data_IF_309165647182
#
_entry.id   IF_309165647182
#
_cell.length_a   1.000
_cell.length_b   1.000
_cell.length_c   1.000
_cell.angle_alpha   90.00
_cell.angle_beta   90.00
_cell.angle_gamma   90.00
#
_symmetry.space_group_name_H-M   'P 1'
#
loop_
_entity.id
_entity.type
_entity.pdbx_description
1 polymer ?
#
# COMPACT_ATOMS: atom_id res chain seq x y z
N UNK A 1 21.92 18.11 -20.69
CA UNK A 1 20.18 18.78 -20.25
C UNK A 1 19.61 17.80 -19.39
N UNK A 2 19.69 18.34 -18.07
CA UNK A 2 18.74 17.62 -17.09
C UNK A 2 17.44 17.70 -17.46
N UNK A 3 16.64 16.72 -17.83
CA UNK A 3 14.80 17.08 -18.32
C UNK A 3 14.46 17.16 -16.75
N UNK A 4 13.62 18.32 -17.28
CA UNK A 4 12.47 18.85 -15.93
C UNK A 4 11.47 18.08 -15.95
N UNK A 5 10.91 17.36 -14.83
CA UNK A 5 9.43 17.33 -15.45
C UNK A 5 8.63 18.09 -14.11
N UNK A 6 7.56 18.72 -14.35
CA UNK A 6 6.54 19.69 -13.37
C UNK A 6 5.19 18.55 -13.20
N UNK A 7 4.94 18.43 -12.42
CA UNK A 7 4.09 17.75 -12.00
C UNK A 7 2.66 18.81 -11.44
N UNK A 8 1.73 18.83 -11.73
CA UNK A 8 0.66 19.77 -11.35
C UNK A 8 -1.17 19.20 -11.82
N UNK A 9 -1.30 19.44 -10.57
CA UNK A 9 -3.08 19.03 -11.21
C UNK A 9 -3.42 17.38 -11.86
N UNK A 10 -1.92 16.24 -11.51
CA UNK A 10 -2.33 14.79 -12.27
C UNK A 10 -2.43 13.88 -11.06
N UNK A 11 -3.46 12.96 -11.66
CA UNK A 11 -3.59 11.78 -10.68
C UNK A 11 -2.98 10.23 -11.22
N UNK A 12 -2.29 9.72 -10.61
CA UNK A 12 -1.55 8.39 -11.22
C UNK A 12 -2.37 7.13 -9.69
N UNK A 13 -3.33 6.96 -10.20
CA UNK A 13 -3.76 5.54 -9.43
C UNK A 13 -4.43 4.31 -10.19
N UNK A 14 -4.55 3.24 -9.20
CA UNK A 14 -4.98 1.92 -9.41
C UNK A 14 -4.06 1.37 -10.63
N UNK A 15 -3.17 1.69 -10.54
CA UNK A 15 -2.20 1.05 -12.25
C UNK A 15 -1.78 0.07 -11.37
N UNK A 16 -1.56 -1.25 -12.32
CA UNK A 16 -0.80 -1.97 -12.43
C UNK A 16 0.32 -2.89 -12.73
N UNK A 17 1.66 -3.42 -12.59
CA UNK A 17 2.52 -3.32 -13.54
C UNK A 17 3.55 -4.22 -12.93
N UNK A 18 4.20 -5.40 -13.55
CA UNK A 18 5.35 -5.87 -13.02
C UNK A 18 6.77 -5.22 -12.12
N UNK A 19 6.98 -4.11 -12.77
CA UNK A 19 7.24 -3.03 -11.96
C UNK A 19 6.93 -2.32 -12.17
N UNK A 20 7.15 -0.84 -10.85
CA UNK A 20 6.37 -0.22 -10.47
C UNK A 20 5.46 0.46 -11.39
N UNK A 21 4.18 0.28 -10.28
CA UNK A 21 2.43 0.61 -10.51
C UNK A 21 2.57 2.03 -10.95
N UNK A 22 3.19 2.45 -10.27
CA UNK A 22 3.29 4.63 -10.60
C UNK A 22 3.86 5.21 -10.92
N UNK A 23 4.74 5.54 -10.66
CA UNK A 23 5.61 6.65 -10.87
C UNK A 23 7.14 6.37 -10.55
N UNK A 24 7.76 5.64 -11.94
CA UNK A 24 9.16 5.50 -11.89
C UNK A 24 9.82 6.26 -12.48
N UNK A 25 11.34 6.81 -11.34
CA UNK A 25 11.85 8.35 -11.83
C UNK A 25 13.62 7.50 -11.79
N UNK A 26 13.74 7.73 -12.81
CA UNK A 26 15.48 7.34 -13.28
C UNK A 26 16.14 8.39 -14.42
N UNK A 27 16.46 9.16 -12.78
CA UNK A 27 17.07 10.43 -13.96
C UNK A 27 16.11 11.75 -14.40
N UNK A 28 16.62 12.81 -14.12
CA UNK A 28 15.81 14.16 -14.28
C UNK A 28 15.34 14.16 -12.83
N UNK A 29 14.60 15.87 -13.03
CA UNK A 29 14.39 16.31 -11.52
C UNK A 29 12.63 16.72 -11.88
N UNK A 30 12.32 16.13 -11.15
CA UNK A 30 11.01 15.93 -10.94
C UNK A 30 10.41 17.36 -9.40
N UNK A 31 9.32 17.85 -9.83
CA UNK A 31 8.50 19.00 -9.76
C UNK A 31 6.98 18.51 -9.02
N UNK A 32 6.86 18.19 -7.65
CA UNK A 32 5.74 18.46 -7.65
C UNK A 32 4.92 20.21 -7.18
N UNK A 33 4.07 20.27 -7.97
CA UNK A 33 3.24 21.64 -7.60
C UNK A 33 2.32 21.68 -5.68
N UNK A 34 2.80 22.88 -5.40
CA UNK A 34 2.52 22.32 -4.35
C UNK A 34 0.84 23.20 -4.01
N UNK A 35 0.47 24.08 -4.88
CA UNK A 35 -0.75 24.53 -4.98
C UNK A 35 -1.71 23.73 -5.57
N UNK A 36 -1.39 23.36 -6.99
CA UNK A 36 -2.66 22.23 -7.47
C UNK A 36 -1.60 20.62 -7.78
N UNK A 37 -1.81 20.49 -6.26
CA UNK A 37 -1.41 19.29 -5.55
C UNK A 37 -1.84 17.60 -6.74
N UNK A 38 -1.01 16.87 -7.08
CA UNK A 38 -1.21 15.45 -7.69
C UNK A 38 -1.42 14.57 -6.93
N UNK A 39 -2.50 13.61 -6.93
CA UNK A 39 -2.70 11.87 -6.41
C UNK A 39 -2.02 11.33 -7.09
N UNK A 40 -1.14 10.46 -6.00
CA UNK A 40 -0.81 9.12 -6.27
C UNK A 40 -1.03 7.96 -5.11
N UNK A 41 -2.08 7.20 -5.52
CA UNK A 41 -2.49 6.02 -4.69
C UNK A 41 -2.64 5.24 -4.93
N UNK A 42 -3.20 3.75 -4.59
CA UNK A 42 -3.63 2.44 -4.57
C UNK A 42 -2.58 1.88 -5.86
N UNK A 43 -1.64 2.58 -6.76
CA UNK A 43 -1.22 1.38 -7.65
C UNK A 43 -0.31 0.47 -6.91
N UNK A 44 0.22 -0.78 -7.76
CA UNK A 44 0.81 -1.93 -7.58
C UNK A 44 2.24 -2.34 -8.07
N UNK A 45 3.11 -2.99 -7.82
CA UNK A 45 3.93 -3.45 -8.06
C UNK A 45 4.07 -4.74 -7.71
N UNK A 46 4.22 -6.14 -8.61
CA UNK A 46 4.08 -7.25 -8.61
C UNK A 46 5.32 -7.94 -7.78
N UNK A 47 6.55 -7.33 -7.40
CA UNK A 47 7.33 -8.31 -7.39
C UNK A 47 8.54 -7.30 -6.63
N UNK A 48 8.59 -5.88 -6.54
CA UNK A 48 9.03 -4.94 -6.27
C UNK A 48 8.28 -4.06 -4.98
N UNK A 49 9.21 -3.62 -4.47
CA UNK A 49 8.66 -2.61 -3.79
C UNK A 49 8.05 -0.82 -4.44
N UNK A 50 7.98 0.02 -3.66
CA UNK A 50 7.78 1.44 -4.11
C UNK A 50 6.67 1.22 -5.23
N UNK A 51 5.34 0.95 -4.95
CA UNK A 51 4.14 0.73 -5.37
C UNK A 51 3.49 1.98 -5.90
N UNK A 52 3.62 2.75 -5.60
CA UNK A 52 3.71 4.22 -6.09
C UNK A 52 4.12 5.07 -6.17
N UNK A 53 5.05 4.91 -5.61
CA UNK A 53 6.52 6.05 -6.39
C UNK A 53 7.83 5.15 -5.85
N UNK A 54 8.45 5.10 -6.85
CA UNK A 54 9.45 4.61 -6.83
C UNK A 54 10.80 5.62 -7.68
N UNK A 55 12.18 5.45 -6.95
CA UNK A 55 13.11 6.48 -7.56
C UNK A 55 14.91 5.63 -7.06
N UNK A 56 15.50 6.02 -8.51
CA UNK A 56 16.77 5.04 -8.43
C UNK A 56 18.24 5.58 -7.51
N UNK A 57 18.41 6.85 -7.99
CA UNK A 57 19.72 7.23 -7.49
C UNK A 57 19.70 8.75 -6.77
N UNK A 58 18.59 9.93 -6.63
CA UNK A 58 17.95 10.77 -6.18
C UNK A 58 17.09 10.53 -5.00
N UNK A 59 16.98 11.89 -4.37
CA UNK A 59 16.11 12.48 -3.43
C UNK A 59 15.38 13.09 -4.10
N UNK A 60 14.16 13.36 -3.09
CA UNK A 60 12.81 14.37 -3.99
C UNK A 60 11.98 14.34 -2.76
N UNK A 61 11.42 15.39 -2.77
CA UNK A 61 10.30 15.80 -1.96
C UNK A 61 8.45 15.54 -2.31
N UNK A 62 7.61 14.70 -2.28
CA UNK A 62 6.87 14.28 -2.98
C UNK A 62 5.79 15.26 -2.42
N UNK A 63 5.06 16.39 -2.87
CA UNK A 63 3.93 16.83 -2.40
C UNK A 63 2.77 16.34 -3.08
N UNK A 64 1.72 16.22 -2.55
CA UNK A 64 0.45 15.50 -3.22
C UNK A 64 -0.95 15.95 -2.22
N UNK A 65 -1.82 15.64 -2.60
CA UNK A 65 -3.33 16.06 -2.14
C UNK A 65 -3.48 14.77 -1.43
N UNK A 66 -3.34 13.58 -2.08
CA UNK A 66 -3.82 12.49 -1.97
C UNK A 66 -2.90 11.27 -2.39
N UNK A 67 -2.54 10.25 -1.24
CA UNK A 67 -1.55 9.22 -0.94
C UNK A 67 -1.76 8.08 -0.63
N UNK A 68 -1.58 7.11 -1.06
CA UNK A 68 -2.26 5.30 -0.19
C UNK A 68 -2.28 5.79 1.31
N UNK A 69 -1.29 6.09 1.52
CA UNK A 69 -1.12 6.52 3.59
C UNK A 69 -0.80 7.00 3.62
N UNK A 70 -0.64 8.30 5.03
CA UNK A 70 -0.45 9.40 5.14
C UNK A 70 1.07 9.38 5.56
N UNK A 71 1.78 7.98 6.12
CA UNK A 71 3.25 7.46 6.56
C UNK A 71 3.43 6.75 5.76
N UNK A 72 4.06 6.86 4.34
CA UNK A 72 4.56 5.77 3.34
C UNK A 72 5.46 5.24 3.84
N UNK A 73 5.71 3.66 3.52
CA UNK A 73 6.82 2.27 4.05
C UNK A 73 7.38 2.39 2.30
N UNK A 74 8.32 1.57 2.13
CA UNK A 74 8.91 1.02 1.09
C UNK A 74 8.19 0.27 0.28
N UNK A 75 6.54 -0.32 0.91
CA UNK A 75 6.14 -0.90 0.17
C UNK A 75 4.98 0.61 -0.82
N UNK A 76 5.24 1.33 -0.33
CA UNK A 76 4.32 2.59 -1.33
C UNK A 76 5.76 3.49 -2.10
N UNK A 77 6.69 3.81 -1.57
CA UNK A 77 7.64 4.25 -2.21
C UNK A 77 9.15 4.19 -1.60
N UNK A 78 9.75 3.59 -2.72
CA UNK A 78 10.97 3.05 -2.77
C UNK A 78 12.41 3.10 -3.61
N UNK A 79 13.91 3.61 -2.86
CA UNK A 79 13.59 3.59 -1.46
C UNK A 79 13.49 4.48 -0.77
N UNK A 80 12.88 4.01 0.51
CA UNK A 80 11.97 4.63 1.39
C UNK A 80 12.71 6.42 1.97
N UNK A 81 14.08 6.09 2.25
CA UNK A 81 15.44 7.17 2.51
C UNK A 81 15.21 8.10 1.64
N UNK A 82 14.85 8.30 0.13
CA UNK A 82 14.97 8.76 -0.56
C UNK A 82 14.02 10.07 -0.54
N UNK A 83 12.95 9.95 0.43
CA UNK A 83 11.67 10.73 -0.04
C UNK A 83 11.53 11.54 1.51
N UNK A 84 11.00 12.36 1.00
CA UNK A 84 10.25 13.39 2.08
C UNK A 84 8.74 13.69 1.82
N UNK A 85 7.73 13.55 2.27
CA UNK A 85 6.20 13.78 2.13
C UNK A 85 5.77 14.89 3.04
N UNK A 86 4.77 15.81 1.44
CA UNK A 86 3.98 16.81 2.24
C UNK A 86 2.53 15.68 1.86
N UNK A 87 1.96 15.53 2.30
CA UNK A 87 0.70 14.29 1.86
C UNK A 87 -0.69 15.39 2.95
N UNK A 88 -1.56 15.53 2.21
CA UNK A 88 -2.82 16.25 2.57
C UNK A 88 -3.83 15.40 3.17
N UNK A 89 -3.94 14.25 2.22
CA UNK A 89 -5.09 12.61 2.87
C UNK A 89 -4.32 11.72 2.30
N UNK A 90 -4.79 10.76 2.64
CA UNK A 90 -4.91 9.05 2.61
C UNK A 90 -6.17 8.57 2.12
N UNK A 91 -5.78 7.23 0.95
CA UNK A 91 -6.89 6.64 1.03
C UNK A 91 -7.03 5.21 1.70
N UNK A 92 -5.59 4.89 2.37
CA UNK A 92 -5.93 3.83 3.58
C UNK A 92 -5.65 4.68 4.81
N UNK A 93 -6.58 4.23 5.19
CA UNK A 93 -6.89 4.95 7.34
C UNK A 93 -6.30 3.44 8.17
N UNK A 94 -5.57 3.55 9.26
CA UNK A 94 -5.03 2.89 9.65
C UNK A 94 -6.58 2.62 10.77
N UNK A 95 -6.56 1.43 10.76
CA UNK A 95 -7.26 0.94 12.17
C UNK A 95 -6.80 0.43 13.39
N UNK A 96 -7.11 0.89 14.54
CA UNK A 96 -6.93 -0.26 15.84
C UNK A 96 -8.00 -0.70 16.45
N UNK A 97 -8.39 -1.82 15.48
CA UNK A 97 -8.97 -2.91 15.75
C UNK A 97 -8.58 -4.24 14.68
N UNK A 98 -9.11 -4.89 15.14
CA UNK A 98 -8.51 -6.25 14.40
C UNK A 98 -9.34 -6.54 13.28
N UNK A 99 -8.97 -6.75 12.57
CA UNK A 99 -9.04 -6.92 11.36
C UNK A 99 -10.00 -8.40 10.91
N UNK A 100 -10.79 -8.48 9.89
CA UNK A 100 -11.34 -9.35 8.70
C UNK A 100 -10.65 -9.59 7.40
N UNK A 101 -9.95 -10.86 6.80
CA UNK A 101 -10.25 -11.16 5.37
C UNK A 101 -10.58 -12.24 4.82
N UNK A 102 -11.11 -12.11 3.72
CA UNK A 102 -11.84 -13.20 2.91
C UNK A 102 -11.46 -12.98 1.34
N UNK A 103 -11.64 -14.09 1.05
CA UNK A 103 -10.91 -14.22 -0.14
C UNK A 103 -12.08 -13.77 -1.99
N UNK A 104 -13.40 -13.26 -1.08
CA UNK A 104 -14.60 -12.89 -1.32
C UNK A 104 -14.74 -11.74 -0.71
N UNK A 105 -14.07 -10.69 -0.44
CA UNK A 105 -13.98 -9.40 0.62
C UNK A 105 -13.71 -8.51 -0.39
N UNK A 106 -14.14 -7.54 -0.06
CA UNK A 106 -13.31 -6.00 -0.92
C UNK A 106 -12.24 -5.27 0.16
N UNK A 107 -11.61 -4.40 -0.99
CA UNK A 107 -10.65 -3.80 0.21
C UNK A 107 -11.61 -2.27 -0.20
N UNK A 108 -12.24 -2.19 -0.09
CA UNK A 108 -13.58 -1.27 -0.46
C UNK A 108 -14.19 -1.40 1.28
N UNK A 109 -14.05 -2.44 1.87
CA UNK A 109 -14.97 -2.96 3.08
C UNK A 109 -14.53 -2.41 4.23
N UNK A 110 -14.92 -2.28 5.68
CA UNK A 110 -13.91 -1.66 6.63
C UNK A 110 -13.23 -2.35 6.86
N UNK A 111 -13.49 -3.85 6.87
CA UNK A 111 -12.51 -4.79 7.64
C UNK A 111 -12.53 -5.19 8.72
N UNK A 112 -13.61 -4.50 9.42
CA UNK A 112 -13.57 -4.81 11.27
C UNK A 112 -14.71 -5.78 11.59
N UNK A 113 -15.62 -6.39 10.71
CA UNK A 113 -15.99 -7.58 10.89
C UNK A 113 -16.58 -8.61 9.91
N UNK A 114 -16.32 -9.83 10.40
CA UNK A 114 -16.58 -11.10 9.17
C UNK A 114 -17.69 -10.92 7.95
N UNK A 115 -18.50 -10.03 8.26
CA UNK A 115 -19.56 -9.85 7.52
C UNK A 115 -19.22 -8.67 6.54
N UNK A 116 -18.19 -7.96 6.90
CA UNK A 116 -17.52 -6.61 5.83
C UNK A 116 -15.72 -7.00 5.95
N UNK A 117 -15.49 -7.94 5.20
CA UNK A 117 -14.30 -8.32 5.49
C UNK A 117 -13.63 -7.76 3.99
N UNK A 118 -11.98 -7.49 4.29
CA UNK A 118 -10.80 -7.19 3.47
C UNK A 118 -11.18 -8.13 2.21
N UNK A 119 -10.49 -7.51 1.46
CA UNK A 119 -10.16 -8.75 0.30
C UNK A 119 -8.60 -9.19 0.38
N UNK A 120 -7.58 -8.67 0.73
CA UNK A 120 -6.23 -9.26 0.97
C UNK A 120 -5.29 -9.09 2.09
N UNK A 121 -4.65 -9.80 2.44
CA UNK A 121 -3.94 -9.70 3.18
C UNK A 121 -3.09 -8.40 3.90
N UNK A 122 -2.04 -8.15 2.46
CA UNK A 122 -1.35 -7.36 2.47
C UNK A 122 -2.27 -5.83 1.80
N UNK A 123 -3.47 -5.48 2.34
CA UNK A 123 -3.98 -4.80 2.06
C UNK A 123 -4.88 -4.66 3.76
N UNK A 124 -4.84 -5.77 4.53
CA UNK A 124 -5.09 -5.84 6.17
C UNK A 124 -3.85 -5.49 6.48
N UNK A 125 -2.74 -5.85 6.45
CA UNK A 125 -1.56 -5.19 6.63
C UNK A 125 -0.86 -3.73 6.82
N UNK A 126 -1.66 -3.06 5.49
CA UNK A 126 -1.16 -1.63 5.38
C UNK A 126 -2.34 -1.28 6.57
N UNK A 127 -3.62 -1.50 6.69
CA UNK A 127 -4.56 -1.09 7.35
C UNK A 127 -4.70 -1.24 8.36
N UNK A 128 -4.05 -2.17 9.40
CA UNK A 128 -3.42 -2.26 10.87
C UNK A 128 -2.77 -1.37 11.59
N UNK A 129 -3.14 -0.92 12.92
CA UNK A 129 -2.24 -0.66 13.80
C UNK A 129 -2.06 -0.97 15.35
N UNK A 130 -0.74 -1.32 15.55
CA UNK A 130 -0.50 -2.40 16.74
C UNK A 130 0.57 -2.57 17.17
N UNK A 131 0.35 -1.78 18.34
CA UNK A 131 1.80 -1.40 19.32
C UNK A 131 1.58 -2.71 20.37
N UNK A 132 2.67 -2.63 21.63
CA UNK A 132 3.26 -3.63 22.47
C UNK A 132 1.98 -3.52 23.58
N UNK A 133 1.47 -2.42 23.64
CA UNK A 133 0.04 -2.46 24.55
C UNK A 133 -1.63 -2.87 23.80
N UNK A 134 -1.32 -2.85 22.57
CA UNK A 134 -2.18 -2.59 21.77
C UNK A 134 -2.26 -3.83 20.88
N UNK A 135 -1.57 -5.56 20.90
CA UNK A 135 -1.30 -6.55 19.82
C UNK A 135 -3.09 -6.11 19.08
N UNK A 136 -2.92 -6.83 18.06
CA UNK A 136 -3.78 -7.22 17.15
C UNK A 136 -3.98 -8.14 16.16
N UNK A 137 -5.10 -8.89 15.57
CA UNK A 137 -4.99 -9.59 14.80
C UNK A 137 -5.78 -9.55 13.50
N UNK A 138 -5.36 -10.20 12.70
CA UNK A 138 -5.96 -10.04 10.88
C UNK A 138 -6.31 -12.25 10.90
N UNK A 139 -7.93 -11.99 11.07
CA UNK A 139 -8.55 -13.02 10.96
C UNK A 139 -8.88 -13.17 9.38
N UNK A 140 -8.26 -14.87 9.01
CA UNK A 140 -8.46 -15.10 7.31
C UNK A 140 -9.27 -16.16 7.43
N UNK A 141 -10.17 -15.79 6.91
CA UNK A 141 -11.35 -16.87 6.48
C UNK A 141 -10.55 -17.89 5.46
N UNK A 142 -10.80 -18.86 4.98
CA UNK A 142 -10.57 -20.61 4.74
C UNK A 142 -10.65 -19.66 3.00
N UNK A 143 -9.71 -19.81 2.08
CA UNK A 143 -10.06 -19.33 0.57
C UNK A 143 -8.52 -19.39 -0.17
N UNK A 144 -8.49 -18.63 -1.14
CA UNK A 144 -7.36 -19.15 -1.72
C UNK A 144 -6.53 -17.67 -1.77
N UNK A 145 -5.41 -17.10 -1.12
CA UNK A 145 -4.71 -16.03 -1.06
C UNK A 145 -3.68 -15.87 -1.92
N UNK A 146 -3.48 -15.76 -3.37
CA UNK A 146 -2.76 -15.78 -4.18
C UNK A 146 -2.88 -14.30 -4.70
N UNK A 147 -1.73 -13.95 -5.76
CA UNK A 147 -1.46 -13.12 -7.01
C UNK A 147 -2.51 -13.25 -7.73
N UNK A 148 -3.15 -14.36 -8.19
CA UNK A 148 -4.16 -13.93 -9.30
C UNK A 148 -5.83 -14.10 -8.64
N UNK A 149 -5.97 -14.47 -7.01
CA UNK A 149 -6.85 -14.55 -6.16
C UNK A 149 -7.32 -13.06 -5.79
N UNK A 150 -6.44 -12.59 -4.75
CA UNK A 150 -6.91 -11.68 -4.05
C UNK A 150 -5.01 -10.47 -4.12
N UNK A 151 -4.16 -10.89 -5.57
CA UNK A 151 -3.24 -9.80 -5.45
C UNK A 151 -2.43 -9.65 -4.67
N UNK A 152 -2.66 -10.87 -4.01
CA UNK A 152 -1.12 -11.12 -2.69
C UNK A 152 0.18 -11.14 -3.50
N UNK A 153 1.07 -10.00 -2.72
CA UNK A 153 2.47 -9.92 -3.55
C UNK A 153 3.19 -10.62 -1.96
N UNK A 154 4.17 -11.67 -2.21
CA UNK A 154 4.70 -11.71 -1.42
C UNK A 154 6.61 -11.70 -1.25
N UNK A 155 7.09 -11.67 -0.09
CA UNK A 155 6.61 -12.17 1.10
C UNK A 155 5.63 -11.35 1.66
N UNK A 156 4.93 -11.95 2.22
CA UNK A 156 4.43 -10.67 3.26
C UNK A 156 4.72 -10.38 4.30
N UNK A 157 4.79 -8.95 4.60
CA UNK A 157 5.77 -8.07 5.71
C UNK A 157 5.00 -7.77 7.26
N UNK A 158 4.60 -8.98 7.92
CA UNK A 158 4.29 -8.68 9.42
C UNK A 158 4.55 -7.89 10.21
N UNK A 159 3.87 -6.98 10.42
CA UNK A 159 4.43 -5.68 11.36
C UNK A 159 4.01 -5.99 12.65
N UNK A 160 5.32 -6.19 13.32
CA UNK A 160 5.50 -5.85 15.06
C UNK A 160 4.03 -5.70 15.65
N UNK A 161 3.84 -6.99 16.76
CA UNK A 161 2.54 -6.95 17.37
C UNK A 161 1.25 -7.14 16.41
N UNK A 162 1.51 -7.53 15.74
CA UNK A 162 0.40 -8.30 14.74
C UNK A 162 0.28 -9.80 14.30
N UNK A 163 -0.43 -10.45 14.89
CA UNK A 163 -0.97 -11.66 14.42
C UNK A 163 -1.95 -12.33 13.13
N UNK A 164 -1.22 -12.82 12.43
CA UNK A 164 -2.17 -13.43 11.66
C UNK A 164 -2.61 -15.33 11.81
N UNK A 165 -4.26 -14.88 11.49
CA UNK A 165 -5.13 -16.34 12.08
C UNK A 165 -6.01 -16.18 11.21
N UNK A 166 -5.64 -17.97 10.63
CA UNK A 166 -6.26 -18.28 9.52
C UNK A 166 -7.27 -19.11 10.16
N UNK A 167 -8.81 -19.29 9.86
CA UNK A 167 -9.75 -19.91 10.07
C UNK A 167 -9.89 -21.74 10.17
N UNK A 168 -8.94 -21.68 9.15
CA UNK A 168 -8.32 -23.40 9.36
C UNK A 168 -7.24 -23.89 8.75
N UNK A 169 -6.54 -24.83 9.47
CA UNK A 169 -5.28 -25.20 9.17
C UNK A 169 -5.10 -25.69 7.05
N UNK A 170 -6.30 -26.07 6.78
CA UNK A 170 -6.70 -26.73 5.49
C UNK A 170 -7.22 -25.57 4.44
N UNK A 171 -7.43 -24.68 4.95
CA UNK A 171 -8.84 -24.30 4.24
C UNK A 171 -8.12 -22.77 4.03
N UNK A 172 -6.92 -22.30 4.45
CA UNK A 172 -6.09 -20.79 4.35
C UNK A 172 -4.96 -21.28 3.68
N UNK A 173 -5.03 -21.09 1.97
CA UNK A 173 -3.89 -21.50 1.17
C UNK A 173 -3.48 -20.34 0.97
N UNK A 174 -1.86 -19.70 0.80
CA UNK A 174 -0.98 -19.00 0.30
C UNK A 174 -0.33 -19.26 -0.37
N UNK A 175 -0.23 -19.16 -1.31
CA UNK A 175 -0.09 -19.29 -2.71
C UNK A 175 1.16 -18.40 -3.38
#
# INVERSE_FOLDING_TARGET
MNSLVHLSDVTVSENSAERHGGIYIEGGEVVFDPVQRCNIYLNHAHNYYGNDICIWEDSITVVVDTFTVLNPSEHQASPINNFTFDILSAKVFPANADLYVSANGSNSNSGLSPSDPLLGISFAIMKINADSLNPRNIYIEDGIYSYSTTNESFPLHIPNYVSLIGESRNGVIID
#
